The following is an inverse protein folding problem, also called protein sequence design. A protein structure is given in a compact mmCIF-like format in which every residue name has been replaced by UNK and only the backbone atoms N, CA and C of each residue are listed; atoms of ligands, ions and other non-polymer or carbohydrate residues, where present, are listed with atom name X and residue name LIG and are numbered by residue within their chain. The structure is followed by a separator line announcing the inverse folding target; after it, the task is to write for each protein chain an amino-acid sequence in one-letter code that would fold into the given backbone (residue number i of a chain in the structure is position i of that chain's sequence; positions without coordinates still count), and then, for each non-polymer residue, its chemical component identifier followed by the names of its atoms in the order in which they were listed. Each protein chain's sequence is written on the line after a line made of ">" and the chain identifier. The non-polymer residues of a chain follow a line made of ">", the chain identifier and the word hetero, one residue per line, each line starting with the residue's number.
data_IF_878386142597
#
_entry.id   IF_878386142597
#
_cell.length_a   1.000
_cell.length_b   1.000
_cell.length_c   1.000
_cell.angle_alpha   90.00
_cell.angle_beta   90.00
_cell.angle_gamma   90.00
#
_symmetry.space_group_name_H-M   'P 1'
#
loop_
_entity.id
_entity.type
_entity.pdbx_description
1 polymer ?
#
# COMPACT_ATOMS: atom_id res chain seq x y z
N UNK A 1 -34.46 -8.89 -46.66
CA UNK A 1 -34.61 -8.96 -45.19
C UNK A 1 -33.82 -9.05 -44.02
N UNK A 2 -32.81 -8.07 -43.98
CA UNK A 2 -32.13 -7.16 -43.23
C UNK A 2 -31.94 -7.62 -41.97
N UNK A 3 -30.87 -8.01 -41.42
CA UNK A 3 -30.84 -8.53 -39.78
C UNK A 3 -30.50 -7.31 -38.99
N UNK A 4 -31.52 -7.24 -38.22
CA UNK A 4 -32.34 -6.03 -36.73
C UNK A 4 -30.76 -5.85 -36.39
N UNK A 5 -30.50 -4.34 -36.29
CA UNK A 5 -29.30 -4.16 -35.79
C UNK A 5 -29.16 -4.14 -33.75
N UNK A 6 -30.15 -3.85 -33.32
CA UNK A 6 -30.75 -4.96 -31.97
C UNK A 6 -29.91 -5.91 -31.50
N UNK A 7 -29.79 -6.95 -31.94
CA UNK A 7 -29.71 -8.13 -31.70
C UNK A 7 -27.79 -8.18 -31.49
N UNK A 8 -26.96 -7.55 -32.38
CA UNK A 8 -25.81 -7.57 -32.19
C UNK A 8 -25.32 -7.11 -30.80
N UNK A 9 -26.21 -5.54 -30.75
CA UNK A 9 -25.94 -5.00 -29.23
C UNK A 9 -26.00 -5.64 -28.60
N UNK A 10 -26.78 -6.31 -27.84
CA UNK A 10 -26.97 -7.33 -26.68
C UNK A 10 -25.77 -8.50 -26.79
N UNK A 11 -25.29 -9.09 -27.96
CA UNK A 11 -24.40 -9.99 -27.84
C UNK A 11 -22.86 -9.28 -27.41
N UNK A 12 -22.79 -7.80 -27.62
CA UNK A 12 -21.80 -7.56 -27.67
C UNK A 12 -21.75 -7.26 -25.81
N UNK A 13 -22.73 -6.67 -24.85
CA UNK A 13 -23.27 -6.56 -24.29
C UNK A 13 -22.74 -7.79 -23.19
N UNK A 14 -23.49 -8.55 -23.21
CA UNK A 14 -22.83 -10.08 -22.78
C UNK A 14 -21.54 -10.57 -22.46
N UNK A 15 -20.77 -10.47 -24.11
CA UNK A 15 -19.23 -10.31 -23.98
C UNK A 15 -18.37 -9.18 -23.19
N UNK A 16 -18.99 -8.46 -22.85
CA UNK A 16 -18.20 -7.20 -21.68
C UNK A 16 -18.84 -7.43 -20.33
N UNK A 17 -18.86 -8.78 -20.11
CA UNK A 17 -19.39 -8.53 -18.73
C UNK A 17 -18.98 -7.99 -17.58
N UNK A 18 -18.56 -8.05 -16.41
CA UNK A 18 -18.17 -6.85 -15.71
C UNK A 18 -16.66 -7.34 -14.99
N UNK A 19 -15.57 -7.41 -15.95
CA UNK A 19 -14.43 -8.20 -15.34
C UNK A 19 -14.48 -7.45 -13.46
N UNK A 20 -14.99 -8.23 -12.94
CA UNK A 20 -14.71 -9.01 -11.89
C UNK A 20 -13.66 -8.33 -11.09
N UNK A 21 -13.00 -7.51 -10.61
CA UNK A 21 -11.78 -7.01 -9.99
C UNK A 21 -11.32 -8.07 -9.44
N UNK A 22 -10.68 -8.90 -9.56
CA UNK A 22 -10.19 -9.37 -8.51
C UNK A 22 -9.58 -9.16 -7.57
N UNK A 23 -9.42 -9.40 -6.38
CA UNK A 23 -9.11 -8.53 -5.11
C UNK A 23 -7.53 -8.85 -5.65
N UNK A 24 -6.50 -7.58 -5.30
CA UNK A 24 -4.92 -7.73 -5.72
C UNK A 24 -4.58 -8.05 -4.91
N UNK A 25 -4.20 -9.82 -4.84
CA UNK A 25 -3.13 -10.86 -3.64
C UNK A 25 -2.15 -10.12 -3.60
N UNK A 26 -1.69 -9.29 -4.61
CA UNK A 26 -0.23 -8.93 -4.84
C UNK A 26 -0.06 -8.04 -3.35
N UNK A 27 -0.76 -7.71 -2.60
CA UNK A 27 -0.63 -7.01 -1.37
C UNK A 27 -0.80 -7.46 0.17
N UNK A 28 -0.24 -8.80 -0.12
CA UNK A 28 -0.33 -9.48 1.12
C UNK A 28 1.48 -10.09 1.03
N UNK A 29 2.26 -10.45 2.35
CA UNK A 29 3.08 -11.18 2.47
C UNK A 29 2.98 -12.35 2.57
N UNK A 30 3.06 -13.15 1.56
CA UNK A 30 3.51 -14.61 1.95
C UNK A 30 4.11 -15.12 3.01
N UNK A 31 4.31 -16.09 3.43
CA UNK A 31 4.62 -16.77 4.98
C UNK A 31 6.75 -16.80 4.48
N UNK A 32 7.29 -17.03 3.32
CA UNK A 32 8.65 -16.78 3.11
C UNK A 32 8.77 -15.60 3.07
N UNK A 33 8.20 -14.81 2.54
CA UNK A 33 8.49 -12.69 2.73
C UNK A 33 7.86 -12.31 4.29
N UNK A 34 7.76 -13.01 4.94
CA UNK A 34 7.34 -12.45 6.67
C UNK A 34 8.40 -12.82 7.22
N UNK A 35 8.70 -14.25 6.85
CA UNK A 35 10.41 -14.86 7.80
C UNK A 35 11.80 -13.85 7.45
N UNK A 36 11.50 -13.66 5.83
CA UNK A 36 12.55 -12.94 5.71
C UNK A 36 12.43 -11.21 6.28
N UNK A 37 11.74 -10.54 5.88
CA UNK A 37 11.36 -9.38 6.94
C UNK A 37 11.82 -9.78 8.84
N UNK A 38 11.41 -10.73 8.77
CA UNK A 38 11.06 -10.66 10.33
C UNK A 38 13.12 -11.12 10.65
N UNK A 39 13.41 -11.91 9.82
CA UNK A 39 15.08 -12.08 9.99
C UNK A 39 15.90 -11.05 9.62
N UNK A 40 15.39 -10.33 8.71
CA UNK A 40 16.27 -8.80 8.67
C UNK A 40 15.91 -8.03 10.29
N UNK A 41 15.08 -7.78 10.38
CA UNK A 41 14.63 -6.68 11.74
C UNK A 41 15.26 -7.17 12.81
N UNK A 42 15.44 -9.06 12.88
CA UNK A 42 16.55 -9.54 13.89
C UNK A 42 17.95 -8.91 14.18
N UNK A 43 18.36 -8.69 12.66
CA UNK A 43 19.89 -8.89 12.64
C UNK A 43 19.89 -6.74 12.58
N UNK A 44 19.32 -6.34 12.38
CA UNK A 44 18.74 -4.95 12.07
C UNK A 44 18.77 -4.10 14.03
N UNK A 45 17.99 -5.03 14.79
CA UNK A 45 18.19 -4.74 15.95
C UNK A 45 19.16 -5.18 16.62
N UNK A 46 19.83 -6.05 16.83
CA UNK A 46 21.37 -7.09 17.19
C UNK A 46 22.69 -5.92 16.87
N UNK A 47 22.74 -5.38 15.69
CA UNK A 47 23.27 -4.15 15.39
C UNK A 47 23.31 -3.12 16.29
N UNK A 48 21.90 -2.58 16.93
CA UNK A 48 21.94 -1.41 17.68
C UNK A 48 21.18 -1.92 19.03
N UNK A 49 22.02 -2.39 20.05
CA UNK A 49 21.57 -2.75 21.23
C UNK A 49 20.79 -2.11 21.98
N UNK A 50 21.48 -0.38 22.14
CA UNK A 50 20.38 0.31 22.86
C UNK A 50 19.56 1.24 21.99
N UNK A 51 19.17 0.97 20.81
CA UNK A 51 18.18 1.62 20.02
C UNK A 51 17.00 1.27 20.05
N UNK A 52 16.00 2.18 19.83
CA UNK A 52 14.67 1.78 19.88
C UNK A 52 14.12 1.85 18.13
N UNK A 53 13.18 0.90 18.22
CA UNK A 53 12.73 0.32 16.88
C UNK A 53 11.14 0.73 16.40
N UNK A 54 10.99 1.74 15.60
CA UNK A 54 9.07 1.63 15.39
C UNK A 54 9.28 1.66 14.22
N UNK A 55 8.54 0.38 13.33
CA UNK A 55 8.62 0.21 11.74
C UNK A 55 7.25 -0.20 11.57
N UNK A 56 6.83 -0.08 10.68
CA UNK A 56 5.58 -0.30 9.72
C UNK A 56 5.54 -0.47 8.27
N UNK A 57 5.18 -1.33 7.70
CA UNK A 57 4.42 -2.02 6.49
C UNK A 57 3.96 -2.14 6.02
N UNK A 58 2.99 -1.40 4.99
CA UNK A 58 1.86 -1.24 5.03
C UNK A 58 1.38 -1.01 2.97
N UNK A 59 0.36 -1.32 3.06
CA UNK A 59 -0.35 -0.72 1.93
C UNK A 59 -0.86 0.77 1.84
N UNK A 60 -1.07 1.40 0.60
CA UNK A 60 -1.65 2.69 0.50
C UNK A 60 -3.05 2.76 1.17
N UNK A 61 -3.65 1.79 1.01
CA UNK A 61 -5.09 2.02 1.94
C UNK A 61 -5.36 1.50 3.15
N UNK A 62 -4.10 1.64 3.80
CA UNK A 62 -3.33 2.01 5.53
C UNK A 62 -3.59 0.17 5.75
N UNK A 63 -3.83 -0.92 5.18
CA UNK A 63 -3.33 -2.48 5.52
C UNK A 63 -2.54 -2.22 6.26
N UNK A 64 -1.57 -3.00 7.13
CA UNK A 64 -0.49 -3.32 8.03
C UNK A 64 -0.41 -4.81 7.67
N UNK A 65 0.71 -4.91 7.33
CA UNK A 65 1.59 -6.36 6.20
C UNK A 65 1.89 -6.98 7.47
N UNK A 66 3.20 -5.86 8.67
CA UNK A 66 4.25 -6.38 9.04
C UNK A 66 4.18 -5.08 9.87
N UNK A 67 4.87 -4.97 11.38
CA UNK A 67 5.37 -3.94 12.22
C UNK A 67 5.76 -4.53 13.16
N UNK A 68 6.71 -3.42 13.86
CA UNK A 68 7.59 -3.40 15.21
C UNK A 68 6.75 -1.95 16.11
N UNK A 69 6.54 -2.08 17.42
CA UNK A 69 6.12 -1.32 17.84
C UNK A 69 5.68 -0.14 17.32
N UNK A 70 4.44 -0.32 16.86
CA UNK A 70 3.66 0.88 15.68
C UNK A 70 3.36 2.50 16.44
N UNK A 71 3.20 1.88 17.90
CA UNK A 71 2.68 3.30 18.53
C UNK A 71 3.88 3.84 19.21
N UNK A 72 5.03 3.57 18.93
CA UNK A 72 5.84 3.94 19.93
C UNK A 72 6.73 5.38 19.14
N UNK A 73 6.48 6.10 20.10
CA UNK A 73 6.99 7.46 20.13
C UNK A 73 8.59 7.72 19.70
N UNK A 74 8.82 8.05 18.60
CA UNK A 74 10.45 8.32 18.14
C UNK A 74 10.49 9.80 17.92
N UNK A 75 11.70 10.43 18.00
CA UNK A 75 12.28 11.67 17.40
C UNK A 75 12.39 11.19 15.97
N UNK A 76 11.65 11.93 14.96
CA UNK A 76 11.43 11.73 13.57
C UNK A 76 12.53 12.30 12.67
N UNK A 77 13.39 13.15 13.44
CA UNK A 77 14.88 13.83 12.52
C UNK A 77 14.02 14.32 11.38
N UNK A 78 14.66 14.64 10.40
CA UNK A 78 14.30 14.81 9.07
C UNK A 78 12.68 14.16 8.06
N UNK A 79 12.45 13.50 8.86
CA UNK A 79 10.83 12.86 8.60
C UNK A 79 9.55 13.36 8.61
N UNK A 80 9.86 14.46 9.63
CA UNK A 80 9.19 15.80 9.37
C UNK A 80 8.65 16.09 8.56
N UNK A 81 10.20 16.69 7.77
CA UNK A 81 9.44 17.37 6.21
C UNK A 81 8.53 16.66 5.74
N UNK A 82 8.04 15.59 5.80
CA UNK A 82 7.17 14.83 5.01
C UNK A 82 5.78 15.54 4.99
N UNK A 83 5.52 15.17 6.86
CA UNK A 83 4.35 16.31 7.43
C UNK A 83 4.00 17.70 6.76
N UNK A 84 5.27 18.34 6.79
CA UNK A 84 5.16 19.85 6.55
C UNK A 84 5.11 20.18 5.08
N UNK A 85 5.63 19.53 3.99
CA UNK A 85 5.54 19.47 2.98
C UNK A 85 3.91 19.15 2.29
N UNK A 86 3.29 17.92 3.07
CA UNK A 86 1.73 17.31 2.92
C UNK A 86 1.18 18.61 3.73
N UNK A 87 1.61 19.38 4.75
CA UNK A 87 0.44 20.28 4.73
C UNK A 87 0.79 21.84 3.56
N UNK A 88 1.87 22.10 3.72
CA UNK A 88 2.24 22.74 2.59
C UNK A 88 1.09 23.16 1.68
N UNK A 89 1.44 21.61 0.75
CA UNK A 89 0.81 21.77 -0.36
C UNK A 89 -0.84 21.62 -0.47
N UNK A 90 -1.19 20.86 0.82
CA UNK A 90 -3.03 20.98 1.40
C UNK A 90 -3.00 22.76 1.50
N UNK A 91 -2.62 23.59 2.10
CA UNK A 91 -2.84 24.58 2.02
C UNK A 91 -2.69 26.04 0.67
N UNK A 92 -1.52 25.38 0.08
CA UNK A 92 -0.69 26.13 -1.10
C UNK A 92 -1.29 25.77 -2.13
N UNK A 93 -1.37 24.83 -2.36
CA UNK A 93 -1.61 23.92 -4.00
C UNK A 93 -0.12 23.34 -4.07
N UNK A 94 -0.25 22.25 -5.62
CA UNK A 94 0.74 21.41 -6.67
C UNK A 94 1.92 22.59 -6.60
N UNK A 95 1.38 23.72 -7.40
CA UNK A 95 2.50 24.94 -7.81
C UNK A 95 3.63 25.54 -7.48
N UNK A 96 3.47 25.51 -6.34
CA UNK A 96 4.66 26.46 -5.77
C UNK A 96 5.85 25.97 -5.55
#
# INVERSE_FOLDING_TARGET
>A
MAPRPVATLVVAWLLCGPAAALPAHAQELSPGQRAEVDAWFHRASERTPDGSWGVVIGTMDGRVLWSVNPQLELIPASTAKVFTTGFARARMGGGA
#
